data_IF_316071017804
#
_entry.id   IF_316071017804
#
_cell.length_a   1.000
_cell.length_b   1.000
_cell.length_c   1.000
_cell.angle_alpha   90.00
_cell.angle_beta   90.00
_cell.angle_gamma   90.00
#
_symmetry.space_group_name_H-M   'P 1'
#
loop_
_entity.id
_entity.type
_entity.pdbx_description
1 polymer ?
#
# COMPACT_ATOMS: atom_id res chain seq x y z
N UNK A 1 -1.37 -16.21 5.38
CA UNK A 1 -2.11 -15.01 6.03
C UNK A 1 -1.47 -15.07 7.71
N UNK A 2 -0.98 -13.80 7.77
CA UNK A 2 -0.74 -13.44 8.89
C UNK A 2 -1.14 -11.92 9.38
N UNK A 3 -2.34 -12.00 10.34
CA UNK A 3 -2.95 -10.83 10.57
C UNK A 3 -2.16 -10.10 11.74
N UNK A 4 -2.40 -8.97 11.72
CA UNK A 4 -2.16 -8.32 13.21
C UNK A 4 -2.44 -8.95 14.43
N UNK A 5 -1.53 -9.67 15.47
CA UNK A 5 -1.95 -9.36 17.15
C UNK A 5 -3.16 -8.85 17.46
N UNK A 6 -3.73 -8.82 18.21
CA UNK A 6 -5.01 -8.21 18.63
C UNK A 6 -4.09 -7.01 19.44
N UNK A 7 -3.25 -7.05 20.30
CA UNK A 7 -2.59 -6.43 21.57
C UNK A 7 -2.15 -5.47 20.33
N UNK A 8 -1.55 -5.46 19.07
CA UNK A 8 -0.57 -4.39 18.38
C UNK A 8 -1.77 -3.95 17.63
N UNK A 9 -2.96 -4.63 17.12
CA UNK A 9 -3.48 -3.83 16.73
C UNK A 9 -4.62 -2.68 17.32
N UNK A 10 -4.68 -3.16 18.92
CA UNK A 10 -5.56 -2.01 19.69
C UNK A 10 -4.33 -1.06 20.13
N UNK A 11 -3.12 -1.19 20.38
CA UNK A 11 -2.47 0.12 20.09
C UNK A 11 -2.31 0.99 18.94
N UNK A 12 -2.25 0.30 17.72
CA UNK A 12 -2.63 1.15 16.71
C UNK A 12 -3.84 1.70 16.59
N UNK A 13 -5.30 1.41 16.91
CA UNK A 13 -6.79 1.87 17.19
C UNK A 13 -6.28 3.05 18.29
N UNK A 14 -5.49 2.88 19.21
CA UNK A 14 -5.60 3.65 20.55
C UNK A 14 -5.20 4.92 19.99
N UNK A 15 -3.76 4.51 19.41
CA UNK A 15 -2.85 5.45 18.56
C UNK A 15 -3.68 6.44 18.04
N UNK A 16 -4.52 5.67 16.48
CA UNK A 16 -5.09 6.66 15.92
C UNK A 16 -6.49 7.72 16.42
N UNK A 17 -7.21 7.05 17.70
CA UNK A 17 -7.88 7.86 17.94
C UNK A 17 -7.99 8.63 19.00
N UNK A 18 -6.66 8.69 19.78
CA UNK A 18 -5.80 9.61 20.44
C UNK A 18 -5.28 11.00 19.89
N UNK A 19 -4.58 10.37 18.65
CA UNK A 19 -3.85 11.62 18.03
C UNK A 19 -5.08 11.95 16.69
N UNK A 20 -6.42 11.53 16.53
CA UNK A 20 -6.97 11.97 15.71
C UNK A 20 -6.57 11.87 14.32
N UNK A 21 -5.67 10.69 13.79
CA UNK A 21 -5.56 10.34 12.80
C UNK A 21 -6.12 9.39 11.96
N UNK A 22 -6.10 9.78 10.08
CA UNK A 22 -7.16 9.23 9.11
C UNK A 22 -6.60 7.76 9.39
N UNK A 23 -6.99 6.39 9.62
CA UNK A 23 -6.58 5.30 9.26
C UNK A 23 -7.34 4.32 9.07
N UNK A 24 -6.72 3.68 7.84
CA UNK A 24 -8.28 2.36 7.54
C UNK A 24 -7.33 1.40 7.61
N UNK A 25 -8.32 -0.04 8.34
CA UNK A 25 -8.56 -1.32 8.20
C UNK A 25 -8.30 -1.85 7.24
N UNK A 26 -7.87 -3.05 7.01
CA UNK A 26 -7.98 -3.95 5.87
C UNK A 26 -8.51 -5.11 6.22
N UNK A 27 -9.34 -6.07 5.89
CA UNK A 27 -9.74 -7.54 6.24
C UNK A 27 -9.44 -7.65 5.46
N UNK A 28 -9.74 -9.31 5.10
CA UNK A 28 -9.94 -10.04 3.72
C UNK A 28 -10.28 -9.63 2.23
N UNK A 29 -11.76 -9.21 2.90
CA UNK A 29 -12.34 -8.87 1.41
C UNK A 29 -12.76 -7.53 2.10
N UNK A 30 -12.86 -6.74 2.62
CA UNK A 30 -13.10 -5.27 2.94
C UNK A 30 -12.32 -4.15 3.69
N UNK A 31 -12.66 -2.96 3.34
CA UNK A 31 -11.77 -1.51 3.89
C UNK A 31 -12.91 -1.18 4.46
N UNK A 32 -12.37 -0.73 5.98
CA UNK A 32 -13.21 0.42 6.73
C UNK A 32 -12.16 1.36 7.86
N UNK A 33 -13.08 2.71 8.02
CA UNK A 33 -12.04 3.49 8.78
C UNK A 33 -12.45 4.84 8.00
N UNK A 34 -11.58 5.31 8.13
CA UNK A 34 -11.55 7.06 7.76
C UNK A 34 -12.70 7.23 6.42
N UNK A 35 -13.46 7.45 6.31
CA UNK A 35 -14.65 7.86 5.32
C UNK A 35 -13.87 9.07 4.51
N UNK A 36 -13.01 9.73 5.01
CA UNK A 36 -11.96 10.34 4.09
C UNK A 36 -11.25 9.60 2.82
N UNK A 37 -10.55 9.13 4.28
CA UNK A 37 -9.67 8.00 2.99
C UNK A 37 -10.23 7.15 1.78
N UNK A 38 -11.32 6.79 2.77
CA UNK A 38 -12.32 5.50 1.88
C UNK A 38 -12.78 5.65 0.64
N UNK A 39 -13.40 7.49 0.73
CA UNK A 39 -13.75 8.56 -0.57
C UNK A 39 -12.35 8.68 -1.48
N UNK A 40 -11.40 8.54 -1.22
CA UNK A 40 -10.40 9.48 -1.72
C UNK A 40 -9.89 7.96 -2.93
N UNK A 41 -9.91 7.29 -2.22
CA UNK A 41 -9.88 5.84 -3.34
C UNK A 41 -10.76 5.85 -3.93
N UNK A 42 -12.17 6.65 -4.22
CA UNK A 42 -13.00 6.04 -4.96
C UNK A 42 -12.75 6.46 -6.94
N UNK A 43 -13.03 5.88 -7.51
CA UNK A 43 -13.07 6.23 -9.06
C UNK A 43 -13.12 7.17 -9.28
N UNK A 44 -14.18 7.91 -8.85
CA UNK A 44 -14.92 9.13 -8.82
C UNK A 44 -14.14 10.49 -8.67
N UNK A 45 -13.83 10.18 -7.34
CA UNK A 45 -12.70 11.02 -7.12
C UNK A 45 -11.36 11.53 -7.67
N UNK A 46 -10.82 10.09 -7.62
CA UNK A 46 -9.51 9.99 -8.43
C UNK A 46 -9.89 10.69 -10.16
N UNK A 47 -10.88 10.25 -10.76
CA UNK A 47 -11.34 11.16 -11.98
C UNK A 47 -11.51 12.28 -11.73
N UNK A 48 -12.26 13.01 -10.86
CA UNK A 48 -12.36 14.73 -10.35
C UNK A 48 -10.79 15.31 -10.40
N UNK A 49 -10.15 14.07 -9.90
CA UNK A 49 -8.78 15.26 -9.07
C UNK A 49 -7.37 15.12 -10.57
N UNK A 50 -8.34 13.74 -11.71
CA UNK A 50 -7.24 14.20 -12.39
C UNK A 50 -7.11 15.80 -13.71
N UNK A 51 -8.63 16.27 -13.73
CA UNK A 51 -8.95 17.11 -14.14
C UNK A 51 -8.33 18.52 -12.99
N UNK A 52 -7.58 18.12 -12.30
CA UNK A 52 -6.97 19.83 -11.49
C UNK A 52 -5.52 19.29 -11.92
N UNK A 53 -5.44 20.95 -12.02
CA UNK A 53 -3.50 21.35 -12.50
C UNK A 53 -2.59 20.59 -11.81
N UNK A 54 -1.67 20.31 -12.31
CA UNK A 54 -0.83 19.49 -11.25
C UNK A 54 -0.11 20.23 -10.98
N UNK A 55 -0.17 21.67 -10.39
CA UNK A 55 0.17 22.49 -9.53
C UNK A 55 -0.70 22.83 -8.19
N UNK A 56 -2.28 22.31 -8.20
CA UNK A 56 -3.21 22.55 -6.91
C UNK A 56 -2.71 21.73 -5.68
N UNK A 57 -2.76 23.37 -4.92
CA UNK A 57 -2.17 22.98 -3.60
C UNK A 57 -2.70 22.72 -2.60
N UNK A 58 -1.86 21.29 -2.58
CA UNK A 58 -2.11 20.10 -1.54
C UNK A 58 -2.99 20.60 -0.56
N UNK A 59 -2.67 21.72 0.55
CA UNK A 59 -3.53 22.62 1.60
C UNK A 59 -4.96 22.90 1.09
N UNK A 60 -5.11 23.32 0.40
CA UNK A 60 -6.49 23.78 -0.47
C UNK A 60 -7.24 22.45 -0.62
N UNK A 61 -6.41 21.83 -1.61
CA UNK A 61 -7.60 20.13 -1.49
C UNK A 61 -7.55 19.29 -0.11
N UNK A 62 -6.83 19.62 0.98
CA UNK A 62 -7.08 19.07 2.43
C UNK A 62 -8.01 19.74 2.72
N UNK A 63 -8.33 21.32 2.69
CA UNK A 63 -9.55 21.78 2.91
C UNK A 63 -10.70 21.75 2.24
N UNK A 64 -10.88 21.33 0.93
CA UNK A 64 -12.08 20.87 0.58
C UNK A 64 -12.42 19.52 0.79
N UNK A 65 -11.90 18.17 0.94
CA UNK A 65 -11.63 17.35 1.67
C UNK A 65 -12.48 17.45 2.64
N UNK A 66 -11.84 17.79 4.18
CA UNK A 66 -12.67 18.51 5.35
C UNK A 66 -13.90 18.93 5.19
N UNK A 67 -14.30 20.08 3.83
CA UNK A 67 -15.78 21.01 3.90
C UNK A 67 -16.16 19.47 3.49
N UNK A 68 -15.94 18.68 2.80
CA UNK A 68 -16.77 17.46 2.15
C UNK A 68 -17.27 15.89 2.92
N UNK A 69 -16.40 16.35 3.88
CA UNK A 69 -16.50 14.93 4.83
C UNK A 69 -17.37 15.74 5.58
N UNK A 70 -18.70 15.17 6.01
CA UNK A 70 -19.56 15.30 6.61
C UNK A 70 -19.93 15.13 8.26
N UNK A 71 -19.01 14.17 8.36
CA UNK A 71 -18.88 13.81 9.49
C UNK A 71 -17.04 13.94 10.22
N UNK A 72 -17.06 14.93 11.10
CA UNK A 72 -15.49 14.42 12.11
C UNK A 72 -16.07 14.03 12.55
N UNK A 73 -15.45 12.38 12.41
CA UNK A 73 -15.40 11.24 12.67
C UNK A 73 -16.28 11.25 14.62
N UNK A 74 -17.48 11.49 15.09
CA UNK A 74 -18.00 11.49 16.40
C UNK A 74 -18.02 10.02 17.03
N UNK A 75 -17.11 8.92 16.19
CA UNK A 75 -17.10 7.53 16.49
C UNK A 75 -15.55 7.70 17.28
N UNK A 76 -14.89 6.56 17.72
CA UNK A 76 -14.12 5.98 17.65
C UNK A 76 -13.31 5.03 17.10
N UNK A 77 -11.96 4.67 16.14
CA UNK A 77 -12.09 3.72 15.33
C UNK A 77 -12.69 2.04 16.66
N UNK A 78 -12.09 1.81 17.72
CA UNK A 78 -12.50 1.25 18.54
C UNK A 78 -13.51 0.27 18.25
N UNK A 79 -14.59 1.56 17.73
CA UNK A 79 -16.52 0.77 17.52
C UNK A 79 -16.72 0.13 16.34
N UNK A 80 -15.59 0.05 15.17
CA UNK A 80 -15.79 -0.08 14.15
C UNK A 80 -15.94 -1.92 14.24
N UNK A 81 -16.90 -2.30 13.60
CA UNK A 81 -17.45 -3.78 13.19
C UNK A 81 -16.15 -4.66 12.66
N UNK A 82 -15.38 -4.22 11.65
CA UNK A 82 -13.85 -4.68 10.63
C UNK A 82 -12.93 -4.79 11.95
N UNK A 83 -13.40 -4.43 13.03
CA UNK A 83 -11.70 -4.76 13.94
C UNK A 83 -12.35 -6.18 15.00
N UNK A 84 -13.16 -6.58 14.66
CA UNK A 84 -13.62 -8.24 15.14
C UNK A 84 -13.17 -9.24 13.92
N UNK A 85 -12.60 -8.61 12.69
CA UNK A 85 -12.64 -9.61 11.58
C UNK A 85 -10.82 -9.33 12.37
N UNK A 86 -10.24 -10.45 11.47
CA UNK A 86 -8.58 -10.82 11.12
C UNK A 86 -7.98 -8.98 10.69
N UNK A 87 -7.44 -8.39 10.54
CA UNK A 87 -6.86 -7.28 10.09
C UNK A 87 -5.66 -7.68 9.38
N UNK A 88 -4.92 -7.47 8.52
CA UNK A 88 -3.85 -7.89 7.39
C UNK A 88 -2.88 -6.61 7.47
N UNK A 89 -3.73 -5.52 6.99
CA UNK A 89 -2.88 -3.89 6.90
C UNK A 89 -3.87 -3.14 7.27
N UNK A 90 -3.21 -2.31 7.36
CA UNK A 90 -3.83 -0.64 8.15
C UNK A 90 -2.65 0.59 7.15
N UNK A 91 -3.65 1.07 6.89
CA UNK A 91 -3.44 2.34 6.08
C UNK A 91 -3.28 3.88 6.50
N UNK A 92 -2.48 4.49 7.16
CA UNK A 92 -1.92 5.49 8.28
C UNK A 92 -2.15 7.38 7.02
N UNK A 93 -2.52 7.58 6.90
CA UNK A 93 -2.23 9.35 6.70
C UNK A 93 -1.66 9.80 7.69
N UNK A 94 -0.20 9.64 6.83
CA UNK A 94 1.12 10.12 7.79
C UNK A 94 2.32 10.68 6.91
N UNK A 95 3.33 12.00 6.98
CA UNK A 95 3.54 12.13 6.38
C UNK A 95 4.89 11.57 6.55
N UNK A 96 5.88 11.51 4.97
CA UNK A 96 7.18 10.84 5.03
C UNK A 96 8.35 10.88 6.38
N UNK A 97 8.01 12.13 7.15
CA UNK A 97 9.10 13.01 7.99
C UNK A 97 8.42 11.91 9.58
N UNK A 98 7.88 11.06 9.75
CA UNK A 98 6.96 10.77 10.66
C UNK A 98 7.48 8.96 10.44
N UNK A 99 7.99 8.82 9.56
CA UNK A 99 8.11 7.58 9.34
C UNK A 99 9.04 6.24 10.63
N UNK A 100 10.39 7.45 10.93
CA UNK A 100 10.72 7.08 11.81
C UNK A 100 10.34 6.80 13.29
N UNK A 101 9.23 7.71 13.73
CA UNK A 101 9.00 7.77 14.87
C UNK A 101 7.57 6.90 14.88
N UNK A 102 6.81 6.58 14.06
CA UNK A 102 6.12 5.04 14.13
C UNK A 102 6.61 3.91 14.03
N UNK A 103 7.86 3.55 13.27
CA UNK A 103 8.41 2.56 13.69
C UNK A 103 9.56 2.32 14.95
N UNK A 104 9.94 3.16 15.62
CA UNK A 104 10.16 3.45 17.07
C UNK A 104 9.27 3.23 17.80
N UNK A 105 7.30 3.67 17.40
CA UNK A 105 6.36 3.48 18.22
C UNK A 105 6.09 2.19 18.26
N UNK A 106 5.65 1.29 17.63
CA UNK A 106 5.58 0.35 16.91
C UNK A 106 6.45 -1.02 16.11
N UNK A 107 7.28 -1.46 16.74
CA UNK A 107 8.43 -2.36 16.81
C UNK A 107 8.20 -3.74 15.54
N UNK A 108 6.43 -4.04 16.54
CA UNK A 108 6.22 -5.20 16.01
C UNK A 108 5.77 -4.76 14.26
N UNK A 109 5.76 -3.67 13.87
CA UNK A 109 4.94 -3.80 12.30
C UNK A 109 5.97 -3.39 11.40
N UNK A 110 5.63 -3.61 9.98
CA UNK A 110 6.81 -3.13 8.79
C UNK A 110 5.60 -2.07 8.28
N UNK A 111 6.44 -0.78 7.76
CA UNK A 111 5.87 0.31 7.49
C UNK A 111 6.52 0.40 6.20
N UNK A 112 5.52 0.27 5.14
CA UNK A 112 5.73 0.54 3.46
C UNK A 112 5.29 1.70 3.49
N UNK A 113 5.50 2.37 2.17
CA UNK A 113 5.23 3.31 1.56
C UNK A 113 4.60 3.82 0.00
N UNK A 114 3.79 3.89 -0.77
CA UNK A 114 3.69 3.70 -2.09
C UNK A 114 3.62 4.96 -2.50
N UNK A 115 3.82 6.01 -1.62
CA UNK A 115 4.11 7.70 -1.67
C UNK A 115 4.01 8.47 -0.34
N UNK A 116 4.20 9.82 -0.35
CA UNK A 116 4.68 10.63 0.26
C UNK A 116 4.15 10.69 1.88
N UNK A 117 2.85 10.77 1.35
CA UNK A 117 1.38 11.30 2.48
C UNK A 117 0.60 9.87 3.03
N UNK A 118 0.80 8.37 2.89
CA UNK A 118 0.48 7.72 3.38
C UNK A 118 1.57 6.38 3.62
N UNK A 119 1.32 5.50 4.65
CA UNK A 119 1.97 4.56 5.12
C UNK A 119 1.06 3.20 5.34
N UNK A 120 1.53 2.83 5.10
CA UNK A 120 0.77 1.13 5.02
C UNK A 120 1.66 0.50 6.25
N UNK A 121 0.72 0.07 6.92
CA UNK A 121 0.98 -0.45 8.31
C UNK A 121 0.67 -2.08 8.01
N UNK A 122 1.87 -3.42 8.40
CA UNK A 122 1.39 -4.49 7.94
C UNK A 122 2.40 -5.17 9.16
N UNK A 123 1.91 -6.45 9.92
CA UNK A 123 2.01 -7.49 10.26
C UNK A 123 3.85 -7.74 10.31
N UNK A 124 4.82 -7.63 11.67
CA UNK A 124 6.24 -7.19 11.35
C UNK A 124 6.52 -8.32 10.56
N UNK A 125 7.69 -8.29 9.50
CA UNK A 125 8.16 -9.49 8.60
C UNK A 125 7.59 -9.80 7.31
N UNK A 126 6.09 -9.11 7.13
CA UNK A 126 5.32 -9.27 5.88
C UNK A 126 6.04 -8.29 5.25
N UNK A 127 6.02 -9.12 4.04
CA UNK A 127 6.51 -8.81 2.32
C UNK A 127 5.39 -9.34 1.27
N UNK A 128 6.07 -8.27 0.01
CA UNK A 128 5.32 -8.97 -1.19
C UNK A 128 5.96 -10.24 -1.32
N UNK A 129 7.55 -10.33 -0.88
CA UNK A 129 7.79 -12.01 -1.27
C UNK A 129 7.18 -12.51 -0.86
N UNK A 130 7.62 -12.41 1.15
CA UNK A 130 6.48 -13.73 1.87
C UNK A 130 5.19 -14.10 0.99
N UNK A 131 4.47 -13.15 0.48
CA UNK A 131 3.32 -13.49 0.17
C UNK A 131 3.31 -14.90 -1.18
N UNK A 132 4.40 -14.56 -2.43
CA UNK A 132 4.75 -14.76 -3.13
C UNK A 132 4.79 -16.26 -2.82
N UNK A 133 5.65 -16.57 -1.75
CA UNK A 133 6.64 -17.89 -1.30
C UNK A 133 5.65 -18.33 -0.99
N UNK A 134 4.25 -18.18 0.05
CA UNK A 134 3.59 -18.64 0.41
C UNK A 134 2.43 -19.16 -0.35
N UNK A 135 2.37 -18.47 -1.78
CA UNK A 135 1.43 -18.77 -2.70
C UNK A 135 2.19 -20.14 -3.44
N UNK A 136 3.52 -19.85 -4.03
CA UNK A 136 4.45 -20.76 -4.38
C UNK A 136 4.25 -22.24 -3.97
N UNK A 137 4.51 -21.81 -2.63
CA UNK A 137 4.19 -22.84 -1.71
C UNK A 137 3.23 -24.11 -1.49
N UNK A 138 2.52 -23.27 -1.50
CA UNK A 138 1.30 -23.78 -1.80
C UNK A 138 0.40 -24.63 -3.10
N UNK A 139 0.99 -24.14 -4.25
CA UNK A 139 0.76 -24.65 -5.57
C UNK A 139 1.57 -25.59 -6.10
N UNK A 140 2.87 -25.49 -5.66
CA UNK A 140 4.09 -26.56 -5.73
C UNK A 140 4.62 -25.75 -7.12
N UNK A 141 4.79 -24.06 -7.23
CA UNK A 141 5.40 -23.56 -8.19
C UNK A 141 6.90 -23.43 -7.36
N UNK A 142 8.59 -23.36 -8.03
CA UNK A 142 9.39 -22.95 -7.34
C UNK A 142 9.21 -21.38 -8.00
N UNK A 143 10.24 -20.86 -6.93
CA UNK A 143 10.45 -19.19 -7.01
C UNK A 143 11.07 -18.77 -8.53
N UNK A 144 11.97 -19.58 -8.64
CA UNK A 144 12.49 -19.95 -10.20
C UNK A 144 11.89 -19.24 -11.19
N UNK A 145 10.58 -20.14 -11.35
CA UNK A 145 9.16 -20.21 -12.55
C UNK A 145 8.13 -18.78 -12.26
N UNK A 146 8.84 -17.66 -11.26
CA UNK A 146 7.86 -16.38 -10.95
C UNK A 146 8.21 -15.59 -11.91
N UNK A 147 7.63 -14.60 -12.88
CA UNK A 147 7.96 -13.41 -13.24
C UNK A 147 6.63 -12.50 -12.12
N UNK A 148 8.02 -11.29 -12.03
CA UNK A 148 7.08 -10.25 -11.03
C UNK A 148 7.52 -8.69 -11.56
N UNK A 149 6.23 -8.33 -11.57
CA UNK A 149 6.35 -6.53 -11.71
C UNK A 149 6.21 -5.90 -10.87
N UNK A 150 7.26 -4.56 -10.99
CA UNK A 150 7.31 -3.84 -9.90
C UNK A 150 7.61 -2.01 -10.25
N UNK A 151 7.16 -1.39 -9.29
CA UNK A 151 7.58 0.25 -9.84
C UNK A 151 7.85 0.86 -8.48
N UNK A 152 7.81 0.42 -7.87
CA UNK A 152 8.21 1.03 -6.14
C UNK A 152 9.12 0.44 -5.52
N UNK A 153 9.86 1.19 -4.41
CA UNK A 153 10.54 1.12 -3.29
C UNK A 153 10.07 -0.55 -2.64
N UNK A 154 8.85 -0.57 -2.17
CA UNK A 154 8.27 -1.60 -1.77
C UNK A 154 8.61 -3.29 -2.92
N UNK A 155 8.63 -2.77 -3.73
CA UNK A 155 8.78 -4.02 -5.07
C UNK A 155 10.08 -4.60 -4.84
N UNK A 156 11.39 -3.87 -4.32
CA UNK A 156 12.61 -4.46 -4.63
C UNK A 156 12.90 -5.26 -4.02
N UNK A 157 12.37 -6.20 -2.81
CA UNK A 157 12.75 -6.97 -2.34
C UNK A 157 11.45 -8.63 -3.31
N UNK A 158 10.83 -8.13 -3.46
CA UNK A 158 10.42 -9.19 -4.63
C UNK A 158 10.73 -9.05 -6.19
N UNK A 159 11.14 -7.93 -6.67
CA UNK A 159 11.42 -8.49 -7.87
C UNK A 159 13.05 -9.13 -7.33
N UNK A 160 14.08 -9.07 -6.68
CA UNK A 160 15.34 -9.77 -6.30
C UNK A 160 15.05 -11.33 -5.98
N UNK A 161 13.67 -11.52 -5.54
CA UNK A 161 13.64 -12.79 -5.04
C UNK A 161 12.87 -13.69 -6.27
N UNK A 162 12.10 -13.33 -7.12
CA UNK A 162 11.56 -13.80 -7.86
C UNK A 162 12.69 -14.39 -9.12
N UNK A 163 12.01 -15.58 -9.60
CA UNK A 163 12.88 -15.81 -11.09
C UNK A 163 13.30 -14.76 -12.06
N UNK A 164 12.08 -14.00 -12.64
CA UNK A 164 12.54 -13.04 -12.97
C UNK A 164 11.67 -11.67 -12.61
N UNK A 165 12.37 -10.66 -12.17
CA UNK A 165 11.90 -9.47 -11.48
C UNK A 165 12.02 -8.34 -12.88
N UNK A 166 10.82 -7.69 -12.89
CA UNK A 166 11.04 -6.96 -14.47
C UNK A 166 10.36 -5.81 -13.34
N UNK A 167 11.12 -4.22 -13.46
CA UNK A 167 10.75 -2.91 -13.17
C UNK A 167 10.01 -2.43 -14.26
N UNK A 168 9.05 -1.57 -13.96
CA UNK A 168 7.98 -0.73 -15.19
C UNK A 168 9.24 0.53 -15.46
N UNK A 169 8.89 1.16 -16.57
CA UNK A 169 9.46 1.86 -17.34
C UNK A 169 9.59 3.29 -16.01
N UNK A 170 8.29 3.41 -15.13
CA UNK A 170 7.96 4.76 -14.71
C UNK A 170 8.28 5.04 -13.36
N UNK A 171 8.92 3.42 -12.98
CA UNK A 171 9.87 2.83 -11.60
C UNK A 171 10.89 3.81 -11.58
N UNK A 172 11.30 3.77 -10.12
CA UNK A 172 12.35 4.68 -9.54
C UNK A 172 13.64 4.08 -9.74
N UNK A 173 15.16 5.13 -9.65
CA UNK A 173 16.06 3.96 -10.26
C UNK A 173 16.33 3.14 -9.73
N UNK A 174 16.60 2.86 -8.02
CA UNK A 174 16.79 1.84 -7.37
C UNK A 174 16.46 0.70 -7.62
N UNK A 175 14.70 1.17 -8.03
CA UNK A 175 14.05 -0.08 -8.29
C UNK A 175 14.20 -0.66 -9.72
N UNK A 176 14.68 -0.03 -10.88
CA UNK A 176 15.18 -0.19 -12.02
C UNK A 176 16.55 -0.98 -11.70
N UNK A 177 17.21 -0.91 -11.04
CA UNK A 177 18.70 -1.13 -10.49
C UNK A 177 18.43 -2.67 -10.00
N UNK A 178 17.14 -2.86 -9.58
CA UNK A 178 17.12 -4.29 -8.69
C UNK A 178 16.17 -5.21 -9.36
N UNK A 179 15.79 -5.17 -10.51
CA UNK A 179 15.33 -5.69 -10.99
C UNK A 179 16.35 -6.51 -12.39
N UNK A 180 16.30 -7.46 -12.86
CA UNK A 180 16.76 -8.29 -14.01
C UNK A 180 16.39 -7.61 -15.22
N UNK A 181 14.70 -7.03 -15.93
CA UNK A 181 14.74 -6.40 -16.73
C UNK A 181 14.25 -4.74 -16.22
N UNK A 182 13.78 -3.91 -17.46
CA UNK A 182 13.05 -2.91 -17.12
C UNK A 182 12.11 -2.46 -18.78
N UNK A 183 11.11 -2.36 -18.31
CA UNK A 183 10.05 -2.79 -19.39
C UNK A 183 9.69 -1.45 -19.87
N UNK A 184 8.61 -1.02 -20.80
CA UNK A 184 8.31 0.09 -20.93
C UNK A 184 7.23 0.67 -19.56
N UNK A 185 6.60 2.02 -19.48
CA UNK A 185 5.73 2.56 -18.48
C UNK A 185 4.55 1.78 -18.54
N UNK A 186 3.77 2.15 -16.95
CA UNK A 186 2.32 1.91 -16.68
C UNK A 186 1.43 2.73 -17.89
N UNK A 187 1.33 3.36 -18.50
CA UNK A 187 0.98 4.58 -19.90
C UNK A 187 0.96 3.85 -21.24
N UNK A 188 2.26 2.82 -21.47
CA UNK A 188 3.06 2.32 -22.43
C UNK A 188 2.86 0.83 -22.75
N UNK A 189 1.71 0.25 -21.90
CA UNK A 189 1.42 -1.30 -21.46
C UNK A 189 2.78 -2.23 -21.27
N UNK A 190 3.43 -1.79 -20.45
CA UNK A 190 4.82 -2.33 -20.04
C UNK A 190 4.46 -3.86 -19.07
N UNK A 191 3.56 -4.03 -19.00
CA UNK A 191 3.17 -5.68 -18.40
C UNK A 191 3.32 -6.12 -19.95
N UNK A 192 2.48 -5.59 -21.03
CA UNK A 192 2.61 -6.78 -22.11
C UNK A 192 3.73 -6.22 -22.99
N UNK A 193 4.35 -5.35 -22.56
CA UNK A 193 5.68 -5.54 -23.08
C UNK A 193 7.31 -6.25 -23.35
N UNK A 194 7.01 -5.89 -21.16
CA UNK A 194 7.54 -7.42 -20.77
C UNK A 194 7.29 -8.68 -20.42
N UNK A 195 6.34 -9.25 -20.51
CA UNK A 195 5.66 -10.83 -21.46
C UNK A 195 6.28 -10.86 -22.24
N UNK A 196 6.26 -10.05 -23.32
CA UNK A 196 6.58 -10.19 -24.71
C UNK A 196 7.88 -10.29 -24.74
N UNK A 197 8.59 -9.82 -24.44
CA UNK A 197 10.31 -9.51 -24.41
C UNK A 197 10.50 -11.04 -23.85
N UNK A 198 9.90 -11.50 -23.17
CA UNK A 198 10.54 -13.12 -22.63
C UNK A 198 9.47 -14.23 -22.93
N UNK A 199 8.66 -13.97 -24.23
CA UNK A 199 7.96 -14.89 -24.94
C UNK A 199 7.15 -15.51 -24.11
N UNK A 200 6.34 -15.14 -23.16
CA UNK A 200 5.12 -15.41 -22.77
C UNK A 200 3.71 -15.43 -23.01
N UNK A 201 3.80 -14.50 -23.95
CA UNK A 201 2.62 -13.85 -25.19
C UNK A 201 3.45 -13.55 -26.50
N UNK A 202 2.12 -13.62 -27.73
CA UNK A 202 2.21 -13.42 -28.56
C UNK A 202 2.14 -12.27 -29.15
#
# INVERSE_FOLDING_TARGET
DHPFEQKVLEHIVEFADENHRQIVFGARNRLDGSTTMLLGQSIFIKRLVSFLPRKFPVRLMKKILQVFSPHRQKDRYETLEILKEPIYQCILLSPESEQKKLEHRFPECTFQRSNTYTVDIIPKGGSKLLGIQAFANAVGIEMEEIMAFGDHYNDIEMLKGVGIGVAMGNAQIEVKHAADFVTQSNEEDGIYEGLKHFGLIY
#
